data_IF_524727823361
#
_entry.id   IF_524727823361
#
_cell.length_a   1.000
_cell.length_b   1.000
_cell.length_c   1.000
_cell.angle_alpha   90.00
_cell.angle_beta   90.00
_cell.angle_gamma   90.00
#
_symmetry.space_group_name_H-M   'P 1'
#
loop_
_entity.id
_entity.type
_entity.pdbx_description
1 polymer ?
2 water ?
#
# COMPACT_ATOMS: atom_id res chain seq x y z
N UNK A 1 -11.55 5.88 -14.14
CA UNK A 1 -10.43 4.91 -14.25
C UNK A 1 -9.14 5.39 -13.58
N UNK A 2 -9.18 6.58 -12.99
CA UNK A 2 -8.02 7.10 -12.28
C UNK A 2 -8.26 6.85 -10.79
N UNK A 3 -7.62 5.83 -10.23
CA UNK A 3 -7.82 5.50 -8.82
C UNK A 3 -6.79 6.13 -7.85
N UNK A 4 -5.77 6.80 -8.38
CA UNK A 4 -4.77 7.40 -7.51
C UNK A 4 -3.85 6.33 -6.96
N UNK A 5 -3.52 6.36 -5.67
CA UNK A 5 -2.65 5.30 -5.15
C UNK A 5 -3.51 4.09 -4.86
N UNK A 6 -2.95 2.92 -5.12
CA UNK A 6 -3.66 1.67 -4.96
C UNK A 6 -2.82 0.69 -4.15
N UNK A 7 -3.48 -0.20 -3.42
CA UNK A 7 -2.77 -1.20 -2.64
C UNK A 7 -3.61 -2.46 -2.68
N UNK A 8 -2.95 -3.60 -2.63
CA UNK A 8 -3.65 -4.87 -2.65
C UNK A 8 -3.02 -5.75 -1.57
N UNK A 9 -3.81 -6.65 -1.01
CA UNK A 9 -3.31 -7.52 0.04
C UNK A 9 -4.08 -8.83 0.00
N UNK A 10 -3.42 -9.92 0.36
CA UNK A 10 -4.09 -11.21 0.36
C UNK A 10 -3.15 -12.39 0.25
N UNK A 11 -3.73 -13.55 -0.03
CA UNK A 11 -2.97 -14.79 -0.15
C UNK A 11 -3.28 -15.54 -1.45
N UNK A 12 -2.26 -16.20 -2.00
CA UNK A 12 -2.37 -17.00 -3.23
C UNK A 12 -1.99 -18.43 -2.90
N UNK A 13 -1.86 -19.24 -3.95
CA UNK A 13 -1.46 -20.63 -3.78
C UNK A 13 0.06 -20.61 -3.64
N UNK A 14 0.66 -19.47 -3.95
CA UNK A 14 2.11 -19.30 -3.86
C UNK A 14 2.53 -18.62 -2.56
N UNK A 15 1.59 -17.94 -1.91
CA UNK A 15 1.91 -17.27 -0.66
C UNK A 15 1.04 -16.07 -0.35
N UNK A 16 1.53 -15.22 0.56
CA UNK A 16 0.81 -14.02 0.96
C UNK A 16 1.56 -12.84 0.37
N UNK A 17 0.91 -11.68 0.29
CA UNK A 17 1.59 -10.53 -0.29
C UNK A 17 0.93 -9.20 0.05
N UNK A 18 1.62 -8.15 -0.35
CA UNK A 18 1.15 -6.80 -0.18
C UNK A 18 1.68 -6.09 -1.42
N UNK A 19 0.83 -5.35 -2.11
CA UNK A 19 1.26 -4.66 -3.31
C UNK A 19 0.82 -3.20 -3.26
N UNK A 20 1.66 -2.32 -3.78
CA UNK A 20 1.37 -0.91 -3.76
C UNK A 20 1.69 -0.24 -5.09
N UNK A 21 0.85 0.70 -5.49
CA UNK A 21 1.09 1.42 -6.73
C UNK A 21 0.72 2.89 -6.69
N UNK A 22 1.65 3.72 -7.15
CA UNK A 22 1.42 5.14 -7.22
C UNK A 22 0.85 5.51 -8.60
N UNK A 23 -0.30 6.17 -8.61
CA UNK A 23 -0.89 6.64 -9.86
C UNK A 23 -0.95 8.15 -9.61
N UNK A 24 -0.47 8.94 -10.56
CA UNK A 24 -0.47 10.38 -10.38
C UNK A 24 -0.47 11.18 -11.68
N UNK A 25 -1.01 12.39 -11.61
CA UNK A 25 -1.07 13.30 -12.74
C UNK A 25 -0.13 14.47 -12.46
N UNK A 26 -0.06 14.88 -11.20
CA UNK A 26 0.76 16.01 -10.79
C UNK A 26 2.22 15.74 -10.43
N UNK A 27 2.54 14.55 -9.93
CA UNK A 27 3.93 14.25 -9.58
C UNK A 27 4.41 12.91 -10.12
N UNK A 28 4.68 12.84 -11.44
CA UNK A 28 5.15 11.62 -12.09
C UNK A 28 6.63 11.36 -11.81
N UNK A 29 7.29 12.37 -11.24
CA UNK A 29 8.72 12.29 -10.95
C UNK A 29 9.06 11.67 -9.60
N UNK A 30 8.67 10.41 -9.42
CA UNK A 30 8.96 9.69 -8.19
C UNK A 30 9.25 8.23 -8.48
N UNK A 31 9.94 7.59 -7.55
CA UNK A 31 10.31 6.20 -7.72
C UNK A 31 10.27 5.49 -6.37
N UNK A 32 10.42 4.17 -6.39
CA UNK A 32 10.40 3.38 -5.16
C UNK A 32 11.78 2.84 -4.83
N UNK A 33 12.31 3.27 -3.69
CA UNK A 33 13.62 2.84 -3.22
C UNK A 33 13.47 1.75 -2.17
N UNK A 34 13.97 0.56 -2.50
CA UNK A 34 13.90 -0.59 -1.61
C UNK A 34 15.01 -0.57 -0.57
N UNK A 35 14.68 -0.98 0.65
CA UNK A 35 15.66 -1.02 1.73
C UNK A 35 15.40 -2.20 2.67
N UNK A 36 16.09 -2.19 3.81
CA UNK A 36 15.95 -3.25 4.79
C UNK A 36 14.57 -3.23 5.43
N UNK A 37 13.75 -4.21 5.07
CA UNK A 37 12.40 -4.31 5.62
C UNK A 37 11.62 -3.01 5.44
N UNK A 38 11.81 -2.35 4.30
CA UNK A 38 11.11 -1.10 4.05
C UNK A 38 11.26 -0.60 2.62
N UNK A 39 10.15 -0.15 2.04
CA UNK A 39 10.17 0.40 0.69
C UNK A 39 9.63 1.81 0.73
N UNK A 40 10.45 2.77 0.32
CA UNK A 40 10.04 4.16 0.34
C UNK A 40 9.69 4.68 -1.05
N UNK A 41 8.79 5.64 -1.09
CA UNK A 41 8.39 6.29 -2.33
C UNK A 41 9.13 7.63 -2.23
N UNK A 42 10.08 7.86 -3.13
CA UNK A 42 10.86 9.09 -3.10
C UNK A 42 10.95 9.82 -4.44
N UNK A 43 11.26 11.13 -4.41
CA UNK A 43 11.39 11.95 -5.61
C UNK A 43 12.57 11.47 -6.45
N UNK A 44 12.45 11.62 -7.76
CA UNK A 44 13.53 11.21 -8.66
C UNK A 44 14.66 12.24 -8.57
N UNK A 45 15.85 11.84 -8.99
CA UNK A 45 17.04 12.69 -8.99
C UNK A 45 16.74 14.13 -9.43
N UNK A 46 16.96 15.08 -8.53
CA UNK A 46 16.73 16.48 -8.86
C UNK A 46 15.40 17.06 -8.41
N UNK A 47 14.42 16.21 -8.11
CA UNK A 47 13.10 16.67 -7.69
C UNK A 47 12.91 16.58 -6.17
N UNK A 48 14.02 16.46 -5.45
CA UNK A 48 13.98 16.34 -3.99
C UNK A 48 13.34 17.52 -3.26
N UNK A 49 13.14 18.63 -3.96
CA UNK A 49 12.52 19.80 -3.33
C UNK A 49 11.00 19.72 -3.38
N UNK A 50 10.48 18.80 -4.18
CA UNK A 50 9.04 18.63 -4.32
C UNK A 50 8.34 18.31 -3.00
N UNK A 51 9.09 17.74 -2.06
CA UNK A 51 8.54 17.36 -0.76
C UNK A 51 8.24 18.53 0.17
N UNK A 52 8.81 19.69 -0.12
CA UNK A 52 8.58 20.86 0.72
C UNK A 52 7.34 21.65 0.31
N UNK A 53 6.77 21.29 -0.84
CA UNK A 53 5.57 21.95 -1.33
C UNK A 53 4.39 21.00 -1.13
N UNK A 54 4.65 19.70 -1.29
CA UNK A 54 3.63 18.68 -1.11
C UNK A 54 4.21 17.59 -0.21
N UNK A 55 3.94 17.68 1.10
CA UNK A 55 4.42 16.73 2.11
C UNK A 55 3.80 15.33 2.07
N UNK A 56 2.95 15.06 1.09
CA UNK A 56 2.31 13.76 1.00
C UNK A 56 2.91 12.86 -0.08
N UNK A 57 3.88 13.38 -0.82
CA UNK A 57 4.49 12.60 -1.90
C UNK A 57 5.70 11.75 -1.49
N UNK A 58 6.25 11.98 -0.31
CA UNK A 58 7.39 11.19 0.17
C UNK A 58 6.98 10.44 1.43
N UNK A 59 7.21 9.13 1.44
CA UNK A 59 6.83 8.31 2.59
C UNK A 59 7.17 6.84 2.33
N UNK A 60 7.16 6.04 3.39
CA UNK A 60 7.41 4.61 3.28
C UNK A 60 6.07 4.00 2.91
N UNK A 61 6.02 3.19 1.86
CA UNK A 61 4.76 2.57 1.43
C UNK A 61 4.66 1.14 1.92
N UNK A 62 5.79 0.58 2.33
CA UNK A 62 5.81 -0.78 2.85
C UNK A 62 6.82 -0.91 3.98
N UNK A 63 6.38 -1.52 5.08
CA UNK A 63 7.24 -1.76 6.23
C UNK A 63 7.08 -3.23 6.54
N UNK A 64 8.19 -3.88 6.90
CA UNK A 64 8.14 -5.29 7.28
C UNK A 64 8.54 -5.33 8.75
N UNK A 65 7.63 -5.78 9.61
CA UNK A 65 7.91 -5.88 11.03
C UNK A 65 7.67 -7.33 11.45
N UNK A 66 8.76 -8.08 11.62
CA UNK A 66 8.64 -9.48 12.00
C UNK A 66 7.89 -10.28 10.94
N UNK A 67 6.85 -10.98 11.36
CA UNK A 67 6.04 -11.79 10.45
C UNK A 67 4.93 -10.97 9.78
N UNK A 68 4.94 -9.66 9.98
CA UNK A 68 3.89 -8.82 9.40
C UNK A 68 4.34 -7.83 8.34
N UNK A 69 3.56 -7.74 7.26
CA UNK A 69 3.86 -6.80 6.20
C UNK A 69 2.81 -5.68 6.26
N UNK A 70 3.25 -4.43 6.22
CA UNK A 70 2.34 -3.29 6.28
C UNK A 70 2.46 -2.42 5.03
N UNK A 71 1.33 -2.00 4.49
CA UNK A 71 1.33 -1.18 3.29
C UNK A 71 0.33 -0.04 3.42
N UNK A 72 0.67 1.12 2.86
CA UNK A 72 -0.21 2.28 2.90
C UNK A 72 0.28 3.36 1.94
N UNK A 73 -0.59 4.33 1.66
CA UNK A 73 -0.26 5.43 0.75
C UNK A 73 0.35 6.64 1.45
N UNK A 74 0.84 6.47 2.68
CA UNK A 74 1.42 7.60 3.38
C UNK A 74 2.28 7.28 4.59
N UNK A 75 2.65 8.32 5.34
CA UNK A 75 3.50 8.18 6.52
C UNK A 75 2.86 7.31 7.60
N UNK A 76 1.57 7.01 7.46
CA UNK A 76 0.92 6.17 8.45
C UNK A 76 1.40 4.72 8.34
N UNK A 77 2.24 4.44 7.34
CA UNK A 77 2.80 3.10 7.18
C UNK A 77 3.65 2.81 8.42
N UNK A 78 4.41 3.82 8.85
CA UNK A 78 5.28 3.71 10.01
C UNK A 78 4.48 3.70 11.32
N UNK A 79 3.44 4.53 11.37
CA UNK A 79 2.58 4.64 12.54
C UNK A 79 1.97 3.27 12.84
N UNK A 80 1.49 2.61 11.79
CA UNK A 80 0.87 1.29 11.93
C UNK A 80 1.92 0.23 12.22
N UNK A 81 3.00 0.25 11.45
CA UNK A 81 4.08 -0.72 11.63
C UNK A 81 4.65 -0.66 13.04
N UNK A 82 4.86 0.55 13.56
CA UNK A 82 5.40 0.70 14.92
C UNK A 82 4.48 0.09 15.97
N UNK A 83 3.17 0.27 15.83
CA UNK A 83 2.23 -0.30 16.79
C UNK A 83 2.24 -1.83 16.72
N UNK A 84 2.43 -2.38 15.53
CA UNK A 84 2.49 -3.83 15.40
C UNK A 84 3.77 -4.33 16.09
N UNK A 85 4.88 -3.64 15.86
CA UNK A 85 6.15 -4.03 16.48
C UNK A 85 6.07 -3.90 18.00
N UNK A 86 5.23 -2.99 18.49
CA UNK A 86 5.08 -2.82 19.92
C UNK A 86 4.05 -3.77 20.52
N UNK A 87 3.33 -4.49 19.67
CA UNK A 87 2.37 -5.45 20.18
C UNK A 87 0.89 -5.34 19.83
N UNK A 88 0.48 -4.30 19.13
CA UNK A 88 -0.94 -4.11 18.78
C UNK A 88 -1.46 -5.00 17.64
N UNK A 89 -2.67 -5.54 17.81
CA UNK A 89 -3.27 -6.38 16.77
C UNK A 89 -3.47 -5.52 15.52
N UNK A 90 -3.56 -6.17 14.36
CA UNK A 90 -3.71 -5.48 13.08
C UNK A 90 -4.93 -4.58 12.97
N UNK A 91 -6.09 -5.10 13.35
CA UNK A 91 -7.33 -4.34 13.27
C UNK A 91 -7.15 -3.00 13.98
N UNK A 92 -6.70 -3.05 15.23
CA UNK A 92 -6.50 -1.84 16.02
C UNK A 92 -5.32 -0.98 15.58
N UNK A 93 -4.25 -1.61 15.11
CA UNK A 93 -3.08 -0.86 14.67
C UNK A 93 -3.50 0.04 13.50
N UNK A 94 -4.31 -0.49 12.60
CA UNK A 94 -4.77 0.29 11.46
C UNK A 94 -5.85 1.28 11.90
N UNK A 95 -6.80 0.79 12.69
CA UNK A 95 -7.88 1.64 13.17
C UNK A 95 -7.42 2.87 13.93
N UNK A 96 -6.54 2.67 14.91
CA UNK A 96 -6.01 3.74 15.75
C UNK A 96 -5.23 4.75 14.92
N UNK A 97 -4.39 4.24 14.02
CA UNK A 97 -3.57 5.10 13.19
C UNK A 97 -4.42 5.95 12.24
N UNK A 98 -5.36 5.32 11.55
CA UNK A 98 -6.20 6.05 10.62
C UNK A 98 -7.10 7.05 11.34
N UNK A 99 -7.66 6.64 12.48
CA UNK A 99 -8.52 7.53 13.24
C UNK A 99 -7.75 8.79 13.65
N UNK A 100 -6.51 8.60 14.09
CA UNK A 100 -5.71 9.74 14.53
C UNK A 100 -5.15 10.57 13.37
N UNK A 101 -4.54 9.92 12.38
CA UNK A 101 -3.96 10.60 11.21
C UNK A 101 -5.04 11.28 10.36
N UNK A 102 -6.10 10.54 10.04
CA UNK A 102 -7.21 11.09 9.27
C UNK A 102 -6.85 11.30 7.79
N UNK A 103 -7.81 11.79 7.00
CA UNK A 103 -7.58 12.02 5.58
C UNK A 103 -6.57 13.15 5.37
N UNK A 104 -5.87 13.12 4.24
CA UNK A 104 -4.86 14.13 3.94
C UNK A 104 -5.50 15.46 3.53
N UNK A 105 -4.91 16.56 3.97
CA UNK A 105 -5.44 17.89 3.66
C UNK A 105 -4.89 18.49 2.39
N UNK A 106 -5.28 17.91 1.26
CA UNK A 106 -4.85 18.42 -0.03
C UNK A 106 -6.12 18.89 -0.71
N UNK A 107 -6.03 19.20 -1.99
CA UNK A 107 -7.18 19.68 -2.72
C UNK A 107 -8.30 18.64 -2.77
N UNK A 108 -7.96 17.36 -2.66
CA UNK A 108 -8.96 16.31 -2.75
C UNK A 108 -9.33 15.56 -1.46
N UNK A 109 -8.82 16.02 -0.32
CA UNK A 109 -9.10 15.32 0.95
C UNK A 109 -8.76 13.85 0.73
N UNK A 110 -7.64 13.62 0.05
CA UNK A 110 -7.18 12.29 -0.27
C UNK A 110 -7.20 11.34 0.92
N UNK A 111 -7.97 10.26 0.81
CA UNK A 111 -8.05 9.30 1.92
C UNK A 111 -6.69 8.69 2.26
N UNK A 112 -6.58 8.14 3.46
CA UNK A 112 -5.38 7.43 3.84
C UNK A 112 -5.86 6.00 3.81
N UNK A 113 -5.15 5.16 3.06
CA UNK A 113 -5.50 3.75 2.96
C UNK A 113 -4.34 2.93 3.50
N UNK A 114 -4.64 1.72 3.95
CA UNK A 114 -3.62 0.86 4.51
C UNK A 114 -4.12 -0.57 4.59
N UNK A 115 -3.17 -1.48 4.84
CA UNK A 115 -3.47 -2.89 4.99
C UNK A 115 -2.29 -3.51 5.70
N UNK A 116 -2.50 -4.66 6.34
CA UNK A 116 -1.42 -5.37 7.03
C UNK A 116 -1.77 -6.86 7.04
N UNK A 117 -0.75 -7.72 6.94
CA UNK A 117 -0.92 -9.19 6.94
C UNK A 117 0.18 -9.87 7.72
N UNK A 118 -0.18 -10.90 8.47
CA UNK A 118 0.82 -11.68 9.17
C UNK A 118 0.55 -13.13 8.77
N UNK A 119 1.13 -14.07 9.50
CA UNK A 119 0.94 -15.47 9.17
C UNK A 119 -0.48 -16.01 9.18
N UNK A 120 -1.38 -15.39 9.93
CA UNK A 120 -2.75 -15.90 9.99
C UNK A 120 -3.89 -14.91 9.73
N UNK A 121 -3.59 -13.61 9.76
CA UNK A 121 -4.64 -12.62 9.54
C UNK A 121 -4.22 -11.47 8.65
N UNK A 122 -5.22 -10.73 8.19
CA UNK A 122 -5.01 -9.56 7.34
C UNK A 122 -6.20 -8.61 7.42
N UNK A 123 -5.89 -7.33 7.52
CA UNK A 123 -6.93 -6.32 7.56
C UNK A 123 -6.58 -5.22 6.57
N UNK A 124 -7.60 -4.49 6.16
CA UNK A 124 -7.43 -3.40 5.22
C UNK A 124 -8.35 -2.28 5.71
N UNK A 125 -7.92 -1.04 5.56
CA UNK A 125 -8.74 0.06 6.02
C UNK A 125 -8.59 1.34 5.23
N UNK A 126 -9.51 2.26 5.50
CA UNK A 126 -9.49 3.55 4.84
C UNK A 126 -10.16 4.59 5.74
N UNK A 127 -9.66 5.82 5.69
CA UNK A 127 -10.28 6.89 6.45
C UNK A 127 -10.49 8.05 5.48
N UNK A 128 -11.72 8.54 5.44
CA UNK A 128 -12.08 9.64 4.55
C UNK A 128 -12.82 10.71 5.34
N UNK A 129 -13.21 11.77 4.63
CA UNK A 129 -13.94 12.86 5.25
C UNK A 129 -15.31 12.36 5.70
N UNK A 130 -15.76 11.25 5.11
CA UNK A 130 -17.06 10.69 5.44
C UNK A 130 -17.06 9.47 6.34
N UNK A 131 -15.89 8.97 6.71
CA UNK A 131 -15.89 7.81 7.58
C UNK A 131 -14.58 7.10 7.80
N UNK A 132 -14.67 6.03 8.57
CA UNK A 132 -13.53 5.20 8.91
C UNK A 132 -13.98 3.74 8.77
N UNK A 133 -13.28 2.99 7.94
CA UNK A 133 -13.64 1.60 7.72
C UNK A 133 -12.40 0.72 7.73
N UNK A 134 -12.38 -0.23 8.65
CA UNK A 134 -11.28 -1.17 8.76
C UNK A 134 -11.99 -2.50 8.72
N UNK A 135 -11.57 -3.38 7.82
CA UNK A 135 -12.24 -4.67 7.71
C UNK A 135 -11.29 -5.84 7.47
N UNK A 136 -11.71 -7.01 7.94
CA UNK A 136 -10.93 -8.23 7.79
C UNK A 136 -10.83 -8.57 6.30
N UNK A 137 -9.66 -9.03 5.86
CA UNK A 137 -9.50 -9.42 4.46
C UNK A 137 -10.03 -10.84 4.37
N UNK A 138 -10.98 -11.10 3.46
CA UNK A 138 -11.53 -12.45 3.32
C UNK A 138 -10.46 -13.48 2.98
N UNK A 139 -10.57 -14.66 3.59
CA UNK A 139 -9.63 -15.75 3.38
C UNK A 139 -9.71 -16.26 1.94
N UNK A 140 -10.88 -16.10 1.35
CA UNK A 140 -11.17 -16.56 0.00
C UNK A 140 -10.44 -15.82 -1.13
N UNK A 141 -10.43 -14.50 -1.09
CA UNK A 141 -9.79 -13.73 -2.16
C UNK A 141 -8.99 -12.50 -1.73
N UNK A 142 -7.96 -12.15 -2.50
CA UNK A 142 -7.13 -10.98 -2.19
C UNK A 142 -8.01 -9.77 -2.49
N UNK A 143 -7.63 -8.60 -1.99
CA UNK A 143 -8.42 -7.40 -2.25
C UNK A 143 -7.54 -6.18 -2.45
N UNK A 144 -8.13 -5.14 -3.02
CA UNK A 144 -7.43 -3.90 -3.25
C UNK A 144 -8.37 -2.74 -2.95
N UNK A 145 -7.78 -1.56 -2.81
CA UNK A 145 -8.54 -0.36 -2.50
C UNK A 145 -7.66 0.78 -2.97
N UNK A 146 -8.26 1.93 -3.23
CA UNK A 146 -7.49 3.08 -3.70
C UNK A 146 -8.02 4.36 -3.07
N UNK A 147 -7.29 5.46 -3.29
CA UNK A 147 -7.69 6.75 -2.74
C UNK A 147 -8.89 7.34 -3.47
N UNK A 148 -9.02 7.05 -4.76
CA UNK A 148 -10.13 7.56 -5.57
C UNK A 148 -10.94 6.45 -6.25
N UNK A 149 -12.26 6.66 -6.32
CA UNK A 149 -13.19 5.72 -6.96
C UNK A 149 -13.42 4.43 -6.16
N UNK A 150 -12.41 3.56 -6.11
CA UNK A 150 -12.53 2.29 -5.39
C UNK A 150 -12.15 2.47 -3.91
N UNK A 151 -12.96 3.25 -3.20
CA UNK A 151 -12.75 3.55 -1.79
C UNK A 151 -13.36 2.52 -0.84
N UNK A 152 -13.58 1.32 -1.37
CA UNK A 152 -14.11 0.18 -0.63
C UNK A 152 -13.28 -1.00 -1.11
N UNK A 153 -12.96 -1.95 -0.22
CA UNK A 153 -12.16 -3.10 -0.68
C UNK A 153 -12.91 -3.81 -1.80
N UNK A 154 -12.18 -4.30 -2.79
CA UNK A 154 -12.78 -5.02 -3.92
C UNK A 154 -11.96 -6.26 -4.20
N UNK A 155 -12.63 -7.37 -4.51
CA UNK A 155 -11.95 -8.64 -4.79
C UNK A 155 -11.04 -8.57 -6.01
N UNK A 156 -10.03 -9.43 -6.01
CA UNK A 156 -9.08 -9.47 -7.11
C UNK A 156 -8.33 -10.79 -7.16
N UNK A 157 -8.22 -11.35 -8.36
CA UNK A 157 -7.49 -12.59 -8.55
C UNK A 157 -6.04 -12.17 -8.80
N UNK A 158 -5.33 -11.89 -7.72
CA UNK A 158 -3.95 -11.45 -7.82
C UNK A 158 -3.03 -12.61 -8.15
N UNK A 159 -2.33 -12.49 -9.27
CA UNK A 159 -1.42 -13.54 -9.71
C UNK A 159 0.02 -13.10 -9.45
N UNK A 160 0.74 -13.90 -8.68
CA UNK A 160 2.13 -13.61 -8.36
C UNK A 160 2.70 -14.70 -7.47
N UNK A 161 3.99 -14.96 -7.63
CA UNK A 161 4.66 -15.97 -6.82
C UNK A 161 5.97 -15.40 -6.32
N UNK A 162 6.08 -14.08 -6.39
CA UNK A 162 7.27 -13.37 -5.97
C UNK A 162 6.97 -11.87 -5.87
N UNK A 163 7.82 -11.11 -5.16
CA UNK A 163 7.57 -9.68 -5.04
C UNK A 163 7.61 -8.93 -6.37
N UNK A 164 8.57 -9.26 -7.23
CA UNK A 164 8.66 -8.58 -8.52
C UNK A 164 7.42 -8.84 -9.38
N UNK A 165 6.85 -10.04 -9.28
CA UNK A 165 5.65 -10.36 -10.04
C UNK A 165 4.47 -9.56 -9.49
N UNK A 166 4.39 -9.49 -8.16
CA UNK A 166 3.31 -8.76 -7.49
C UNK A 166 3.34 -7.28 -7.85
N UNK A 167 4.53 -6.70 -7.83
CA UNK A 167 4.68 -5.29 -8.16
C UNK A 167 4.26 -5.04 -9.60
N UNK A 168 4.72 -5.90 -10.50
CA UNK A 168 4.39 -5.80 -11.92
C UNK A 168 2.88 -5.83 -12.12
N UNK A 169 2.23 -6.81 -11.50
CA UNK A 169 0.79 -7.01 -11.63
C UNK A 169 -0.07 -5.82 -11.21
N UNK A 170 0.22 -5.23 -10.06
CA UNK A 170 -0.58 -4.09 -9.61
C UNK A 170 -0.23 -2.90 -10.50
N UNK A 171 0.90 -3.00 -11.18
CA UNK A 171 1.35 -1.94 -12.07
C UNK A 171 0.72 -2.04 -13.46
N UNK A 172 0.75 -3.23 -14.06
CA UNK A 172 0.20 -3.43 -15.41
C UNK A 172 -0.71 -4.65 -15.54
N UNK A 173 -0.56 -5.60 -14.63
CA UNK A 173 -1.35 -6.82 -14.70
C UNK A 173 -2.86 -6.72 -14.59
N UNK A 174 -3.52 -7.80 -15.02
CA UNK A 174 -4.97 -7.91 -14.98
C UNK A 174 -5.81 -6.64 -15.03
N UNK A 175 -6.73 -6.53 -14.07
CA UNK A 175 -7.63 -5.38 -13.98
C UNK A 175 -6.94 -4.04 -13.75
N UNK A 176 -5.71 -4.07 -13.25
CA UNK A 176 -4.99 -2.83 -12.98
C UNK A 176 -4.43 -2.17 -14.23
N UNK A 177 -4.39 -2.91 -15.34
CA UNK A 177 -3.89 -2.37 -16.59
C UNK A 177 -4.75 -1.17 -16.99
N UNK A 178 -6.04 -1.30 -16.75
CA UNK A 178 -7.01 -0.26 -17.08
C UNK A 178 -6.88 1.02 -16.25
N UNK A 179 -6.45 0.90 -15.00
CA UNK A 179 -6.31 2.08 -14.14
C UNK A 179 -5.14 2.94 -14.63
N UNK A 180 -5.46 4.19 -14.95
CA UNK A 180 -4.51 5.14 -15.53
C UNK A 180 -3.45 5.81 -14.67
N UNK A 181 -2.54 6.48 -15.37
CA UNK A 181 -1.43 7.23 -14.80
C UNK A 181 -0.47 6.45 -13.89
N UNK A 182 0.01 5.29 -14.37
CA UNK A 182 0.94 4.47 -13.58
C UNK A 182 2.27 5.21 -13.43
N UNK A 183 2.81 5.24 -12.21
CA UNK A 183 4.09 5.91 -11.98
C UNK A 183 5.13 4.90 -11.50
N UNK A 184 4.84 4.23 -10.38
CA UNK A 184 5.78 3.25 -9.86
C UNK A 184 5.06 2.30 -8.89
N UNK A 185 5.69 1.16 -8.59
CA UNK A 185 5.08 0.18 -7.71
C UNK A 185 6.08 -0.56 -6.82
N UNK A 186 5.56 -1.30 -5.86
CA UNK A 186 6.38 -2.06 -4.92
C UNK A 186 5.54 -3.18 -4.34
N UNK A 187 6.20 -4.15 -3.73
CA UNK A 187 5.47 -5.26 -3.15
C UNK A 187 6.32 -6.09 -2.20
N UNK A 188 5.64 -6.90 -1.40
CA UNK A 188 6.29 -7.79 -0.45
C UNK A 188 5.58 -9.11 -0.64
N UNK A 189 6.35 -10.18 -0.70
CA UNK A 189 5.75 -11.50 -0.89
C UNK A 189 6.36 -12.49 0.09
N UNK A 190 5.52 -13.37 0.62
CA UNK A 190 5.97 -14.38 1.57
C UNK A 190 5.59 -15.75 1.03
N UNK A 191 6.58 -16.51 0.56
CA UNK A 191 6.32 -17.84 0.03
C UNK A 191 6.21 -18.85 1.17
N UNK A 192 6.22 -18.33 2.40
CA UNK A 192 6.14 -19.18 3.57
C UNK A 192 7.47 -19.28 4.28
N UNK A 193 8.48 -18.62 3.73
CA UNK A 193 9.82 -18.65 4.30
C UNK A 193 10.32 -17.26 4.71
N UNK A 194 9.42 -16.28 4.71
CA UNK A 194 9.79 -14.93 5.08
C UNK A 194 9.36 -13.91 4.05
N UNK A 195 9.49 -12.63 4.38
CA UNK A 195 9.11 -11.56 3.48
C UNK A 195 10.26 -11.09 2.59
N UNK A 196 9.95 -10.85 1.32
CA UNK A 196 10.92 -10.38 0.34
C UNK A 196 10.34 -9.16 -0.37
N UNK A 197 11.17 -8.15 -0.57
CA UNK A 197 10.74 -6.91 -1.22
C UNK A 197 11.20 -6.78 -2.66
N UNK A 198 10.46 -5.98 -3.44
CA UNK A 198 10.78 -5.74 -4.84
C UNK A 198 10.03 -4.53 -5.39
N UNK A 199 10.53 -3.96 -6.48
CA UNK A 199 9.91 -2.81 -7.11
C UNK A 199 9.87 -2.95 -8.63
N UNK A 200 9.13 -2.06 -9.28
CA UNK A 200 8.98 -2.07 -10.73
C UNK A 200 8.74 -0.66 -11.24
N UNK A 201 9.52 -0.27 -12.25
CA UNK A 201 9.41 1.06 -12.84
C UNK A 201 8.77 1.04 -14.22
N UNK A 202 7.44 1.08 -14.24
CA UNK A 202 6.65 1.07 -15.47
C UNK A 202 7.36 0.38 -16.64
#
# INVERSE_FOLDING_TARGET
MYLGRILAVGRNSNGSFVAYRVSSRSFPNRTTSIQEERVAVVPVEGHERDVFRNPYIAYNCIRIVGDTAVVSNGSHTDTIADKVALGMNLRDAIGLSLLAMDYEKDELNTPRIAAAINGSEAFIGIVTADGLMVSRVPEETPVYISTYEQTEPAATEFKAGSPEEAAEFILKGGEFAAFTHPVTAAAAFNDGEGWNLATREM
#
